data_IF_346313235713
#
_entry.id   IF_346313235713
#
_cell.length_a   1.000
_cell.length_b   1.000
_cell.length_c   1.000
_cell.angle_alpha   90.00
_cell.angle_beta   90.00
_cell.angle_gamma   90.00
#
_symmetry.space_group_name_H-M   'P 1'
#
loop_
_entity.id
_entity.type
_entity.pdbx_description
1 polymer ?
#
# COMPACT_ATOMS: atom_id res chain seq x y z
N UNK A 1 28.46 4.14 -40.45
CA UNK A 1 28.09 3.80 -39.55
C UNK A 1 29.23 3.40 -37.93
N UNK A 2 29.23 3.65 -37.06
CA UNK A 2 30.48 2.95 -36.33
C UNK A 2 30.04 1.51 -36.25
N UNK A 3 31.25 0.96 -36.60
CA UNK A 3 31.25 -0.54 -36.11
C UNK A 3 31.51 -1.07 -34.54
N UNK A 4 29.82 -1.24 -34.42
CA UNK A 4 29.95 -2.01 -32.85
C UNK A 4 30.80 -2.65 -32.00
N UNK A 5 31.94 -2.05 -31.76
CA UNK A 5 32.68 -2.93 -30.67
C UNK A 5 32.31 -3.96 -29.76
N UNK A 6 32.61 -5.38 -30.28
CA UNK A 6 32.32 -6.21 -29.05
C UNK A 6 33.43 -6.46 -28.35
N UNK A 7 32.69 -6.31 -26.90
CA UNK A 7 34.31 -6.92 -25.83
C UNK A 7 34.09 -8.41 -25.17
N UNK A 8 34.63 -8.94 -24.89
CA UNK A 8 35.16 -10.40 -24.22
C UNK A 8 35.31 -9.78 -22.19
N UNK A 9 34.69 -10.66 -21.75
CA UNK A 9 34.54 -10.47 -20.54
C UNK A 9 35.87 -11.51 -20.00
N UNK A 10 37.02 -10.62 -19.55
CA UNK A 10 37.84 -11.86 -18.70
C UNK A 10 37.72 -12.61 -17.76
N UNK A 11 36.99 -12.27 -17.07
CA UNK A 11 36.29 -13.75 -15.79
C UNK A 11 35.26 -14.90 -16.53
N UNK A 12 34.31 -14.49 -16.92
CA UNK A 12 33.57 -15.52 -17.37
C UNK A 12 33.46 -15.56 -19.05
N UNK A 13 34.00 -14.98 -19.75
CA UNK A 13 34.43 -15.13 -21.03
C UNK A 13 32.88 -14.83 -22.08
N UNK A 14 32.10 -13.88 -21.40
CA UNK A 14 30.63 -13.45 -22.41
C UNK A 14 31.13 -12.27 -23.27
N UNK A 15 30.24 -11.99 -24.38
CA UNK A 15 30.53 -10.98 -25.39
C UNK A 15 29.73 -9.77 -24.83
N UNK A 16 29.67 -8.86 -25.29
CA UNK A 16 28.98 -8.17 -25.36
C UNK A 16 28.97 -6.43 -25.84
N UNK A 17 28.27 -5.36 -26.25
CA UNK A 17 28.94 -4.04 -26.54
C UNK A 17 29.74 -3.16 -25.33
N UNK A 18 29.57 -3.62 -24.05
CA UNK A 18 30.37 -2.43 -23.11
C UNK A 18 30.93 -3.40 -22.17
N UNK A 19 31.97 -3.36 -22.23
CA UNK A 19 33.26 -4.24 -21.12
C UNK A 19 32.94 -3.76 -20.00
N UNK A 20 32.40 -2.68 -19.47
CA UNK A 20 32.06 -2.47 -18.19
C UNK A 20 30.44 -3.19 -17.77
N UNK A 21 29.86 -3.13 -18.29
CA UNK A 21 28.14 -3.86 -18.18
C UNK A 21 28.34 -5.83 -17.86
N UNK A 22 29.83 -6.08 -18.18
CA UNK A 22 29.61 -7.46 -18.82
C UNK A 22 30.47 -7.74 -16.86
N UNK A 23 31.46 -6.90 -16.90
CA UNK A 23 32.25 -7.18 -15.76
C UNK A 23 31.25 -6.93 -14.44
N UNK A 24 30.42 -5.99 -14.50
CA UNK A 24 29.65 -6.11 -13.55
C UNK A 24 28.62 -7.18 -13.44
N UNK A 25 28.27 -7.96 -14.47
CA UNK A 25 27.36 -8.76 -14.53
C UNK A 25 27.87 -10.51 -14.08
N UNK A 26 29.30 -10.05 -14.51
CA UNK A 26 30.36 -11.52 -14.21
C UNK A 26 30.42 -11.18 -12.25
N UNK A 27 30.84 -9.99 -12.27
CA UNK A 27 30.75 -9.98 -10.44
C UNK A 27 29.46 -10.42 -9.78
N UNK A 28 28.58 -10.29 -10.18
CA UNK A 28 27.42 -10.27 -9.79
C UNK A 28 26.88 -12.21 -9.36
N UNK A 29 27.28 -12.41 -10.44
CA UNK A 29 27.17 -13.93 -10.67
C UNK A 29 28.32 -14.41 -10.08
N UNK A 30 29.50 -14.34 -9.94
CA UNK A 30 30.41 -14.89 -9.26
C UNK A 30 29.90 -14.71 -7.77
N UNK A 31 29.65 -13.95 -7.52
CA UNK A 31 29.25 -13.89 -6.00
C UNK A 31 27.75 -14.64 -5.52
N UNK A 32 26.99 -14.47 -6.43
CA UNK A 32 25.72 -15.45 -6.46
C UNK A 32 25.93 -16.87 -6.67
N UNK A 33 26.80 -17.45 -7.20
CA UNK A 33 27.34 -18.77 -7.27
C UNK A 33 28.42 -19.23 -5.97
N UNK A 34 28.94 -18.27 -5.40
CA UNK A 34 29.38 -18.15 -3.83
C UNK A 34 28.38 -18.66 -3.00
N UNK A 35 27.43 -17.63 -2.90
CA UNK A 35 26.42 -18.28 -2.30
C UNK A 35 24.82 -19.51 -2.15
N UNK A 36 24.89 -19.59 -3.22
CA UNK A 36 24.39 -20.56 -3.75
C UNK A 36 24.97 -22.07 -3.96
N UNK A 37 26.16 -22.23 -3.75
CA UNK A 37 26.82 -23.49 -3.87
C UNK A 37 27.17 -23.66 -2.48
N UNK A 38 26.27 -25.22 -2.35
CA UNK A 38 26.92 -25.67 -1.07
C UNK A 38 28.01 -26.99 -1.62
N UNK A 39 28.27 -28.30 -0.19
CA UNK A 39 29.11 -29.08 -0.66
C UNK A 39 28.51 -30.18 -2.00
N UNK A 40 27.42 -30.22 -2.17
CA UNK A 40 26.90 -30.71 -3.17
C UNK A 40 26.95 -30.28 -4.75
N UNK A 41 27.15 -29.03 -4.69
CA UNK A 41 26.83 -27.90 -5.66
C UNK A 41 26.38 -27.02 -5.28
N UNK A 42 25.57 -26.33 -6.75
CA UNK A 42 24.09 -25.70 -6.76
C UNK A 42 22.75 -26.64 -6.74
N UNK A 43 21.74 -26.30 -6.24
CA UNK A 43 20.67 -26.85 -6.14
C UNK A 43 19.96 -26.51 -7.48
N UNK A 44 19.24 -27.59 -8.20
CA UNK A 44 18.86 -27.59 -9.75
C UNK A 44 17.79 -26.46 -9.45
N UNK A 45 17.09 -26.32 -8.45
CA UNK A 45 15.73 -25.31 -8.41
C UNK A 45 16.58 -24.12 -8.38
N UNK A 46 17.62 -23.64 -8.09
CA UNK A 46 18.28 -22.36 -8.03
C UNK A 46 18.93 -21.89 -9.71
N UNK A 47 18.97 -22.89 -10.09
CA UNK A 47 19.63 -22.77 -11.46
C UNK A 47 19.09 -21.41 -12.57
N UNK A 48 17.47 -21.42 -12.25
CA UNK A 48 16.64 -19.97 -12.94
C UNK A 48 16.84 -18.66 -12.48
N UNK A 49 17.34 -18.52 -10.83
CA UNK A 49 17.70 -17.18 -10.26
C UNK A 49 19.41 -16.84 -10.84
N UNK A 50 20.26 -18.25 -10.75
CA UNK A 50 21.68 -17.88 -11.62
C UNK A 50 21.30 -16.97 -12.91
N UNK A 51 20.65 -18.05 -13.79
CA UNK A 51 20.33 -17.26 -15.32
C UNK A 51 19.68 -15.92 -15.24
N UNK A 52 18.39 -16.10 -14.41
CA UNK A 52 18.13 -14.46 -14.24
C UNK A 52 19.03 -13.12 -14.15
N UNK A 53 20.48 -13.07 -13.01
CA UNK A 53 20.85 -12.49 -12.55
C UNK A 53 21.90 -12.31 -13.72
N UNK A 54 22.25 -13.24 -14.34
CA UNK A 54 23.19 -12.89 -15.73
C UNK A 54 23.01 -12.27 -16.51
N UNK A 55 21.76 -11.86 -16.69
CA UNK A 55 20.70 -11.49 -17.82
C UNK A 55 19.58 -9.89 -17.05
N UNK A 56 20.03 -9.48 -15.81
CA UNK A 56 20.04 -8.70 -14.82
C UNK A 56 20.15 -7.27 -15.52
N UNK A 57 19.20 -6.35 -15.45
CA UNK A 57 19.70 -4.61 -16.18
C UNK A 57 20.32 -4.06 -14.92
N UNK A 58 20.30 -4.21 -13.95
CA UNK A 58 20.94 -3.41 -12.27
C UNK A 58 22.15 -4.54 -11.95
N UNK A 59 23.07 -4.99 -12.06
CA UNK A 59 23.61 -6.44 -12.21
C UNK A 59 24.42 -5.39 -11.11
N UNK A 60 24.95 -4.12 -10.64
CA UNK A 60 25.31 -3.52 -9.28
C UNK A 60 24.46 -3.56 -8.16
N UNK A 61 23.19 -2.85 -8.73
CA UNK A 61 22.08 -2.56 -7.52
C UNK A 61 21.84 -3.85 -6.89
N UNK A 62 21.96 -4.92 -7.55
CA UNK A 62 21.56 -6.74 -6.86
C UNK A 62 22.85 -6.84 -6.20
N UNK A 63 24.02 -6.39 -6.73
CA UNK A 63 25.33 -6.93 -5.71
C UNK A 63 25.41 -6.32 -4.73
N UNK A 64 25.23 -4.93 -4.74
CA UNK A 64 24.88 -3.58 -3.08
C UNK A 64 23.99 -4.04 -2.54
N UNK A 65 23.36 -4.73 -3.14
CA UNK A 65 21.78 -4.95 -1.87
C UNK A 65 22.41 -6.35 -1.09
N UNK A 66 22.99 -7.36 -2.29
CA UNK A 66 23.49 -8.65 -1.07
C UNK A 66 24.53 -8.13 -0.47
N UNK A 67 25.46 -7.40 -0.85
CA UNK A 67 26.50 -7.34 0.22
C UNK A 67 25.67 -6.22 1.63
N UNK A 68 25.09 -5.10 1.27
CA UNK A 68 24.19 -4.76 2.47
C UNK A 68 23.38 -5.16 2.75
N UNK A 69 22.75 -6.42 2.65
CA UNK A 69 21.56 -6.97 3.49
C UNK A 69 21.87 -8.28 3.98
N UNK A 70 22.80 -8.55 5.21
CA UNK A 70 23.08 -9.45 5.32
C UNK A 70 22.25 -11.06 5.52
N UNK A 71 21.20 -10.46 5.94
CA UNK A 71 19.94 -11.40 6.49
C UNK A 71 18.99 -11.93 4.70
N UNK A 72 19.60 -11.21 3.47
CA UNK A 72 19.30 -12.01 2.56
C UNK A 72 20.10 -12.69 1.80
N UNK A 73 21.35 -13.08 2.04
CA UNK A 73 22.44 -13.80 1.72
C UNK A 73 22.08 -14.83 2.91
N UNK A 74 21.81 -14.38 4.62
CA UNK A 74 21.26 -15.98 5.06
C UNK A 74 20.36 -16.86 4.51
N UNK A 75 19.50 -16.07 4.28
CA UNK A 75 17.82 -16.69 3.53
C UNK A 75 18.46 -17.33 2.10
N UNK A 76 19.24 -16.90 1.33
CA UNK A 76 19.70 -17.56 0.26
C UNK A 76 20.20 -18.58 0.48
N UNK A 77 21.31 -18.61 1.00
CA UNK A 77 21.77 -19.82 2.42
C UNK A 77 20.92 -20.81 2.30
N UNK A 78 20.35 -20.22 3.33
CA UNK A 78 18.96 -21.52 4.15
C UNK A 78 17.99 -22.28 2.60
N UNK A 79 17.96 -21.51 1.65
CA UNK A 79 17.02 -22.03 0.79
C UNK A 79 18.45 -22.90 -0.57
N UNK A 80 19.30 -22.26 -0.71
CA UNK A 80 20.56 -23.28 -0.78
C UNK A 80 21.23 -24.58 -0.02
N UNK A 81 20.91 -24.48 1.03
CA UNK A 81 21.12 -26.00 1.78
C UNK A 81 19.94 -26.47 2.17
N UNK A 82 19.02 -25.87 1.93
CA UNK A 82 17.54 -27.12 2.10
C UNK A 82 17.09 -26.85 3.48
N UNK A 83 17.37 -25.92 4.83
CA UNK A 83 16.61 -25.44 5.42
C UNK A 83 15.66 -24.49 5.96
N UNK A 84 15.58 -24.18 4.33
CA UNK A 84 14.11 -23.69 4.11
C UNK A 84 13.56 -24.14 2.91
N UNK A 85 12.31 -24.72 3.02
CA UNK A 85 11.69 -25.42 1.54
C UNK A 85 11.97 -24.21 -0.03
N UNK A 86 12.31 -24.88 -0.89
CA UNK A 86 12.38 -23.62 -1.78
C UNK A 86 10.58 -23.73 -2.45
N UNK A 87 9.21 -23.02 -1.90
CA UNK A 87 8.31 -23.16 -1.86
C UNK A 87 7.68 -21.79 -1.40
N UNK A 88 6.34 -21.09 -1.86
CA UNK A 88 6.01 -20.25 -1.27
C UNK A 88 6.03 -20.14 0.23
N UNK A 89 5.23 -21.68 0.65
CA UNK A 89 5.02 -21.88 1.85
C UNK A 89 5.88 -21.93 3.08
N UNK A 90 7.63 -22.19 2.72
CA UNK A 90 8.54 -22.41 3.55
C UNK A 90 9.22 -21.11 3.51
N UNK A 91 9.00 -19.95 2.92
CA UNK A 91 9.18 -19.09 2.75
C UNK A 91 8.06 -17.91 4.37
N UNK A 92 6.82 -18.38 3.87
CA UNK A 92 5.74 -17.91 4.76
C UNK A 92 6.45 -18.08 5.92
N UNK A 93 6.92 -18.91 6.45
CA UNK A 93 7.31 -19.38 7.84
C UNK A 93 8.62 -18.70 8.43
N UNK A 94 9.19 -18.00 7.08
CA UNK A 94 10.09 -17.46 7.39
C UNK A 94 9.69 -15.74 8.14
N UNK A 95 10.10 -14.82 9.23
CA UNK A 95 10.13 -13.60 9.67
C UNK A 95 9.85 -12.75 8.51
N UNK A 96 8.64 -12.08 8.38
CA UNK A 96 7.90 -11.53 6.92
C UNK A 96 8.61 -9.77 7.42
N UNK A 97 9.68 -9.83 6.75
CA UNK A 97 10.66 -8.57 6.36
C UNK A 97 10.87 -8.39 5.25
N UNK A 98 11.24 -6.65 4.75
CA UNK A 98 11.26 -6.50 3.55
C UNK A 98 12.38 -6.92 2.63
N UNK A 99 13.22 -7.69 3.51
CA UNK A 99 14.21 -8.93 2.75
C UNK A 99 13.71 -10.07 2.45
N UNK A 100 13.24 -10.68 3.60
CA UNK A 100 12.24 -11.89 2.75
C UNK A 100 11.12 -11.93 1.49
N UNK A 101 10.49 -10.39 1.71
CA UNK A 101 9.51 -9.90 0.50
C UNK A 101 10.14 -9.77 -0.82
N UNK A 102 11.18 -9.01 -0.52
CA UNK A 102 12.57 -9.05 -2.11
C UNK A 102 12.88 -10.48 -2.29
N UNK A 103 13.08 -11.27 -1.58
CA UNK A 103 14.19 -12.37 -2.20
C UNK A 103 12.49 -12.81 -2.71
N UNK A 104 11.12 -13.06 -2.13
CA UNK A 104 10.61 -13.32 -3.10
C UNK A 104 10.18 -13.41 -3.98
N UNK A 105 10.10 -12.10 -4.30
CA UNK A 105 9.76 -11.25 -5.77
C UNK A 105 10.71 -11.70 -6.75
N UNK A 106 12.26 -11.76 -6.26
CA UNK A 106 13.41 -12.28 -7.28
C UNK A 106 12.88 -13.73 -7.64
N UNK A 107 12.75 -14.83 -6.65
CA UNK A 107 12.42 -16.06 -7.11
C UNK A 107 11.27 -16.17 -8.16
N UNK A 108 10.07 -15.38 -7.62
CA UNK A 108 8.82 -15.34 -8.81
C UNK A 108 9.42 -14.75 -10.28
N UNK A 109 10.34 -14.02 -9.91
CA UNK A 109 10.63 -13.29 -11.46
C UNK A 109 11.99 -13.97 -12.12
N UNK A 110 12.21 -14.87 -11.54
CA UNK A 110 13.52 -15.82 -11.75
C UNK A 110 12.45 -17.02 -12.68
N UNK A 111 11.51 -16.94 -12.02
CA UNK A 111 10.74 -18.58 -12.40
C UNK A 111 11.10 -19.91 -11.37
N UNK A 112 11.84 -19.69 -10.47
CA UNK A 112 11.94 -20.49 -9.22
C UNK A 112 10.41 -20.82 -8.44
N UNK A 113 10.15 -19.87 -8.35
CA UNK A 113 8.60 -20.18 -7.62
C UNK A 113 7.67 -19.67 -8.94
N UNK A 114 6.41 -20.46 -8.71
CA UNK A 114 4.92 -20.27 -9.12
C UNK A 114 5.04 -18.86 -9.05
N UNK A 115 4.01 -17.70 -10.00
CA UNK A 115 3.85 -16.26 -9.64
C UNK A 115 2.45 -16.86 -8.71
N UNK A 116 2.26 -16.08 -7.14
CA UNK A 116 1.47 -15.89 -6.51
C UNK A 116 1.88 -14.86 -6.00
N UNK A 117 0.42 -13.99 -6.30
CA UNK A 117 -0.41 -13.03 -5.44
C UNK A 117 -0.05 -12.25 -4.26
N UNK A 118 1.13 -11.98 -3.75
CA UNK A 118 1.99 -12.10 -2.76
C UNK A 118 1.38 -11.10 -1.65
N UNK A 119 0.24 -9.88 -2.25
CA UNK A 119 -0.03 -9.04 -1.90
C UNK A 119 -1.52 -9.73 -1.02
N UNK A 120 -2.17 -10.22 -1.74
CA UNK A 120 -3.19 -11.04 -1.53
C UNK A 120 -2.87 -12.15 -0.62
N UNK A 121 -1.94 -12.99 -0.11
CA UNK A 121 -2.14 -13.73 0.45
C UNK A 121 -1.15 -13.14 2.03
N UNK A 122 -0.44 -11.72 2.08
CA UNK A 122 -0.45 -11.82 3.00
C UNK A 122 -1.86 -10.75 4.31
N UNK A 123 -2.48 -10.22 2.91
CA UNK A 123 -3.87 -9.61 3.57
C UNK A 123 -4.37 -10.80 3.68
N UNK A 124 -4.58 -11.90 3.34
CA UNK A 124 -5.35 -13.05 3.67
C UNK A 124 -5.07 -13.76 5.52
N UNK A 125 -3.67 -13.89 5.47
CA UNK A 125 -3.27 -13.91 6.88
C UNK A 125 -3.37 -12.79 8.04
N UNK A 126 -3.57 -11.66 7.15
CA UNK A 126 -3.80 -10.39 8.46
C UNK A 126 -5.46 -10.54 8.61
N UNK A 127 -6.09 -10.85 7.56
CA UNK A 127 -8.10 -10.78 7.81
C UNK A 127 -7.78 -12.26 9.28
N UNK A 128 -7.26 -13.34 8.66
CA UNK A 128 -7.34 -14.14 9.79
C UNK A 128 -7.07 -14.23 11.04
N UNK A 129 -5.55 -13.22 11.10
CA UNK A 129 -5.06 -12.83 12.92
C UNK A 129 -6.32 -11.67 13.08
N UNK A 130 -6.87 -11.01 12.21
CA UNK A 130 -7.87 -9.49 12.91
C UNK A 130 -9.06 -10.27 13.52
N UNK A 131 -9.13 -11.35 12.94
CA UNK A 131 -10.68 -11.59 12.86
C UNK A 131 -10.65 -12.68 14.57
N UNK A 132 -9.15 -13.47 14.49
CA UNK A 132 -8.72 -13.92 15.63
C UNK A 132 -8.95 -13.55 17.12
N UNK A 133 -8.20 -11.93 16.95
CA UNK A 133 -8.10 -11.20 17.76
C UNK A 133 -8.94 -10.69 18.64
N UNK A 134 -10.64 -10.87 17.91
CA UNK A 134 -11.60 -10.31 18.45
C UNK A 134 -12.11 -11.22 19.66
N UNK A 135 -11.94 -10.72 20.59
CA UNK A 135 -12.22 -11.70 21.51
C UNK A 135 -13.33 -11.55 21.96
N UNK A 136 -14.81 -10.99 21.78
CA UNK A 136 -16.05 -11.62 21.86
C UNK A 136 -16.62 -12.91 20.31
N UNK A 137 -17.33 -13.90 20.83
CA UNK A 137 -17.91 -14.69 19.82
C UNK A 137 -18.64 -14.08 18.61
N UNK A 138 -19.47 -13.61 19.03
CA UNK A 138 -20.71 -12.64 18.34
C UNK A 138 -20.27 -11.91 17.63
N UNK A 139 -19.15 -10.81 17.93
CA UNK A 139 -18.56 -9.82 16.82
C UNK A 139 -17.56 -10.47 16.28
N UNK A 140 -16.68 -11.73 16.66
CA UNK A 140 -16.26 -12.00 16.01
C UNK A 140 -16.43 -12.77 14.66
N UNK A 141 -17.81 -13.76 14.95
CA UNK A 141 -18.93 -14.34 14.03
C UNK A 141 -19.02 -12.87 12.93
N UNK A 142 -19.75 -11.66 13.16
CA UNK A 142 -19.71 -10.99 12.44
C UNK A 142 -18.97 -10.39 11.68
N UNK A 143 -17.50 -9.91 12.20
CA UNK A 143 -16.52 -9.59 11.43
C UNK A 143 -15.71 -10.66 10.59
N UNK A 144 -15.92 -11.73 11.02
CA UNK A 144 -15.83 -12.74 9.87
C UNK A 144 -16.44 -13.17 8.75
N UNK A 145 -17.97 -12.71 8.61
CA UNK A 145 -18.66 -13.21 8.06
C UNK A 145 -18.83 -11.75 6.70
N UNK A 146 -18.14 -10.39 7.39
CA UNK A 146 -18.08 -8.86 6.91
C UNK A 146 -16.60 -9.23 5.90
N UNK A 147 -15.82 -9.95 6.81
CA UNK A 147 -14.03 -9.36 6.64
C UNK A 147 -13.72 -10.53 5.24
N UNK A 148 -14.12 -12.03 5.72
CA UNK A 148 -13.70 -12.73 5.39
C UNK A 148 -14.90 -13.58 3.85
N UNK A 149 -16.01 -13.35 4.29
CA UNK A 149 -17.13 -13.87 3.45
C UNK A 149 -17.39 -12.42 2.18
N UNK A 150 -17.42 -11.38 3.00
CA UNK A 150 -17.88 -10.27 1.89
C UNK A 150 -16.84 -9.57 0.93
N UNK A 151 -16.05 -9.48 2.29
CA UNK A 151 -14.28 -8.44 1.32
C UNK A 151 -13.68 -8.89 0.67
N UNK A 152 -12.71 -10.05 1.28
CA UNK A 152 -12.01 -11.07 0.93
C UNK A 152 -12.42 -11.77 -0.03
N UNK A 153 -13.62 -12.32 -0.51
CA UNK A 153 -14.39 -12.86 -1.47
C UNK A 153 -14.98 -12.32 -2.84
N UNK A 154 -14.51 -10.97 -2.77
CA UNK A 154 -15.50 -10.27 -3.46
C UNK A 154 -13.75 -9.65 -4.26
N UNK A 155 -12.75 -9.27 -3.49
CA UNK A 155 -11.15 -9.04 -3.56
C UNK A 155 -10.60 -10.44 -4.62
N UNK A 156 -10.95 -11.49 -4.30
CA UNK A 156 -10.51 -12.41 -4.77
C UNK A 156 -11.25 -12.65 -6.28
N UNK A 157 -12.78 -12.38 -6.64
CA UNK A 157 -13.21 -12.52 -7.84
C UNK A 157 -12.83 -11.60 -8.33
N UNK A 158 -12.37 -10.38 -8.49
CA UNK A 158 -11.75 -9.86 -9.02
C UNK A 158 -9.99 -9.51 -8.84
N UNK A 159 -9.18 -10.54 -8.77
CA UNK A 159 -7.70 -10.64 -8.71
C UNK A 159 -7.96 -11.77 -9.82
N UNK A 160 -6.88 -11.45 -10.61
CA UNK A 160 -6.13 -12.27 -11.87
C UNK A 160 -4.97 -12.16 -11.99
N UNK A 161 -4.34 -13.06 -12.15
CA UNK A 161 -2.72 -13.61 -12.60
C UNK A 161 -2.43 -12.04 -13.64
N UNK A 162 -3.17 -11.07 -14.48
CA UNK A 162 -2.79 -10.24 -15.17
C UNK A 162 -3.49 -8.81 -14.10
N UNK A 163 -4.39 -9.31 -12.68
CA UNK A 163 -4.27 -8.05 -12.59
C UNK A 163 -4.52 -8.33 -10.65
N UNK A 164 -3.50 -8.39 -10.83
CA UNK A 164 -3.30 -8.35 -8.87
C UNK A 164 -3.54 -7.49 -7.93
N UNK A 165 -3.45 -7.84 -6.92
CA UNK A 165 -4.22 -6.86 -5.58
C UNK A 165 -2.91 -5.59 -5.64
N UNK A 166 -3.35 -4.55 -5.81
CA UNK A 166 -2.50 -2.98 -5.41
C UNK A 166 -2.85 -3.04 -4.21
N UNK A 167 -1.67 -2.18 -3.44
CA UNK A 167 -1.60 -1.69 -2.07
C UNK A 167 -2.45 -0.73 -1.98
N UNK A 168 -3.26 -0.51 -2.68
CA UNK A 168 -3.83 0.53 -2.84
C UNK A 168 -5.29 -0.16 -1.61
N UNK A 169 -5.94 -1.27 -3.17
CA UNK A 169 -6.80 -2.49 -2.79
C UNK A 169 -7.15 -3.25 -1.18
N UNK A 170 -5.23 -3.14 -1.05
CA UNK A 170 -5.04 -3.79 0.26
C UNK A 170 -5.73 -2.81 1.52
N UNK A 171 -5.02 -1.68 1.72
CA UNK A 171 -5.12 -0.49 2.10
C UNK A 171 -6.82 -0.26 2.81
N UNK A 172 -7.63 -0.29 1.12
CA UNK A 172 -9.00 -0.24 1.94
C UNK A 172 -9.58 -0.99 2.52
N UNK A 173 -8.99 -2.41 1.83
CA UNK A 173 -9.63 -3.73 3.18
C UNK A 173 -8.88 -3.45 4.59
N UNK A 174 -8.23 -2.95 4.76
CA UNK A 174 -7.64 -3.26 6.42
C UNK A 174 -8.41 -1.70 6.95
N UNK A 175 -8.68 -0.87 6.05
CA UNK A 175 -9.57 0.27 6.45
C UNK A 175 -11.23 -0.22 6.95
N UNK A 176 -11.59 -1.03 5.87
CA UNK A 176 -12.86 -1.40 6.06
C UNK A 176 -12.94 -2.62 7.52
N UNK A 177 -12.04 -3.61 7.55
CA UNK A 177 -11.88 -4.63 8.44
C UNK A 177 -11.55 -3.64 9.93
N UNK A 178 -10.86 -2.90 10.24
CA UNK A 178 -10.40 -1.70 11.36
C UNK A 178 -11.41 -0.81 12.04
N UNK A 179 -12.23 -0.77 11.51
CA UNK A 179 -13.44 0.05 11.37
C UNK A 179 -14.43 -0.71 12.22
N UNK A 180 -14.84 -1.90 11.18
CA UNK A 180 -15.72 -2.79 11.58
C UNK A 180 -15.40 -3.16 13.04
N UNK A 181 -14.34 -3.81 13.12
CA UNK A 181 -14.01 -4.13 14.47
C UNK A 181 -13.99 -2.74 15.44
N UNK A 182 -13.28 -1.82 15.27
CA UNK A 182 -13.83 -0.24 15.95
C UNK A 182 -15.27 0.01 16.28
N UNK A 183 -16.34 -0.03 15.31
CA UNK A 183 -17.51 -0.25 15.20
C UNK A 183 -18.48 -1.09 16.77
N UNK A 184 -17.81 -2.66 16.14
CA UNK A 184 -18.40 -3.18 17.43
C UNK A 184 -17.59 -3.39 18.96
N UNK A 185 -16.62 -2.60 18.98
CA UNK A 185 -16.15 -2.19 20.42
C UNK A 185 -16.76 -1.41 21.11
N UNK A 186 -16.91 -0.51 19.89
CA UNK A 186 -17.62 0.83 20.63
C UNK A 186 -19.19 0.24 20.76
N UNK A 187 -20.00 0.03 20.05
CA UNK A 187 -21.26 -0.53 20.83
C UNK A 187 -21.62 -1.42 21.76
N UNK A 188 -20.00 -2.22 21.93
CA UNK A 188 -20.02 -3.31 23.34
C UNK A 188 -19.73 -2.03 24.24
N UNK A 189 -18.94 -1.51 24.18
CA UNK A 189 -18.24 -0.23 25.03
C UNK A 189 -19.85 0.33 25.60
N UNK A 190 -20.36 0.52 25.26
CA UNK A 190 -21.98 1.18 25.73
C UNK A 190 -23.11 -0.22 25.90
N UNK A 191 -22.52 -1.11 26.54
CA UNK A 191 -23.34 -2.04 26.70
C UNK A 191 -24.66 -2.31 25.78
N UNK A 192 -24.25 -1.87 24.24
CA UNK A 192 -25.71 -2.29 23.20
C UNK A 192 -25.13 -3.41 22.30
N UNK A 193 -26.24 -3.90 21.40
CA UNK A 193 -26.02 -4.56 20.36
C UNK A 193 -25.93 -4.02 19.42
N UNK A 194 -25.46 -4.14 17.99
CA UNK A 194 -25.88 -4.13 16.39
C UNK A 194 -27.53 -3.83 16.59
N UNK A 195 -28.16 -5.27 17.24
CA UNK A 195 -29.47 -4.63 16.42
C UNK A 195 -30.33 -3.30 17.81
N UNK A 196 -29.74 -2.72 18.54
CA UNK A 196 -30.33 -2.04 19.45
C UNK A 196 -29.42 -0.59 18.80
N UNK A 197 -28.74 -0.50 17.93
CA UNK A 197 -28.11 0.36 17.90
C UNK A 197 -29.05 1.75 16.52
N UNK A 198 -28.40 2.86 17.50
CA UNK A 198 -29.78 4.00 17.22
C UNK A 198 -29.17 5.49 15.89
N UNK A 199 -29.38 6.09 15.43
CA UNK A 199 -29.14 7.06 14.05
C UNK A 199 -28.44 7.70 14.91
N UNK A 200 -28.71 8.02 16.17
CA UNK A 200 -27.87 9.50 17.64
C UNK A 200 -26.58 8.72 17.70
N UNK A 201 -26.32 7.66 18.49
CA UNK A 201 -24.94 6.31 17.97
C UNK A 201 -23.97 6.72 16.89
N UNK A 202 -24.52 6.52 15.70
CA UNK A 202 -23.81 6.89 14.85
C UNK A 202 -23.33 8.25 14.38
N UNK A 203 -24.43 9.28 14.70
CA UNK A 203 -24.19 10.44 14.65
C UNK A 203 -23.02 10.90 15.39
N UNK A 204 -22.84 10.54 16.96
CA UNK A 204 -21.88 10.57 17.95
C UNK A 204 -20.50 10.43 17.55
N UNK A 205 -20.74 9.27 16.81
CA UNK A 205 -19.72 8.62 16.53
C UNK A 205 -18.78 9.35 14.79
N UNK A 206 -19.17 10.02 14.38
CA UNK A 206 -19.55 10.68 13.27
C UNK A 206 -18.70 12.08 13.53
N UNK A 207 -19.22 12.96 14.62
CA UNK A 207 -18.71 14.20 14.98
C UNK A 207 -17.58 13.81 16.12
N UNK A 208 -17.47 12.68 16.73
CA UNK A 208 -16.11 12.61 17.59
C UNK A 208 -15.08 11.91 17.03
N UNK A 209 -15.58 11.69 16.11
CA UNK A 209 -14.15 10.94 15.65
C UNK A 209 -13.73 8.89 16.00
N UNK A 210 -14.75 8.47 16.89
CA UNK A 210 -13.81 7.19 17.54
C UNK A 210 -14.04 6.28 16.57
N UNK A 211 -14.73 6.63 15.43
CA UNK A 211 -14.19 5.45 14.53
C UNK A 211 -13.54 6.02 12.86
N UNK A 212 -12.95 5.05 12.62
CA UNK A 212 -12.70 5.51 11.24
C UNK A 212 -13.62 5.97 9.80
N UNK A 213 -13.21 7.18 9.30
CA UNK A 213 -14.21 7.82 8.67
C UNK A 213 -15.11 7.48 7.75
N UNK A 214 -15.87 7.91 8.31
CA UNK A 214 -17.59 8.06 7.50
C UNK A 214 -17.90 7.02 6.40
N UNK A 215 -16.81 6.70 4.81
CA UNK A 215 -16.94 6.25 4.33
C UNK A 215 -16.67 4.29 4.33
N UNK A 216 -16.19 3.78 5.21
CA UNK A 216 -15.76 3.10 5.96
C UNK A 216 -16.87 3.02 6.79
N UNK A 217 -17.35 3.36 7.50
CA UNK A 217 -18.69 3.39 8.60
C UNK A 217 -19.68 2.56 8.14
N UNK A 218 -19.95 3.88 6.98
CA UNK A 218 -21.26 3.68 6.17
C UNK A 218 -21.11 2.07 5.28
N UNK A 219 -20.03 2.08 4.90
CA UNK A 219 -20.02 0.61 3.85
C UNK A 219 -20.15 -0.91 5.29
N UNK A 220 -19.59 -0.86 6.08
CA UNK A 220 -20.09 -1.86 6.97
C UNK A 220 -21.60 -1.59 7.78
N UNK A 221 -22.29 -0.12 7.78
CA UNK A 221 -23.45 -0.17 8.34
C UNK A 221 -24.32 -0.76 7.29
N UNK A 222 -24.22 -0.49 6.07
CA UNK A 222 -24.72 -0.55 4.98
C UNK A 222 -24.67 -2.45 4.61
N UNK A 223 -23.45 -2.84 5.26
CA UNK A 223 -23.53 -3.96 4.71
C UNK A 223 -24.08 -4.98 6.33
N UNK A 224 -24.12 -4.78 7.15
CA UNK A 224 -25.17 -5.29 8.42
C UNK A 224 -26.52 -5.16 8.63
N UNK A 225 -27.17 -3.96 7.95
CA UNK A 225 -28.69 -3.63 7.48
C UNK A 225 -28.73 -4.72 6.80
N UNK A 226 -28.55 -4.99 5.55
CA UNK A 226 -28.91 -5.53 4.39
C UNK A 226 -28.42 -7.58 4.78
N UNK A 227 -27.58 -7.78 5.99
CA UNK A 227 -27.93 -8.80 6.63
C UNK A 227 -28.18 -8.84 7.99
N UNK A 228 -29.38 -8.05 8.22
CA UNK A 228 -30.49 -8.14 9.02
C UNK A 228 -29.82 -7.66 10.32
N UNK A 229 -28.42 -7.12 10.44
CA UNK A 229 -27.91 -7.55 11.84
C UNK A 229 -28.24 -5.76 12.72
N UNK A 230 -28.82 -5.01 11.51
CA UNK A 230 -29.06 -3.67 12.17
C UNK A 230 -30.15 -3.21 11.58
N UNK A 231 -30.71 -1.84 12.12
CA UNK A 231 -32.13 -1.20 11.67
C UNK A 231 -31.74 -0.14 11.26
N UNK A 232 -30.30 0.37 11.34
CA UNK A 232 -29.80 1.65 11.21
C UNK A 232 -28.96 1.81 9.81
N UNK A 233 -28.76 2.34 8.96
CA UNK A 233 -28.04 2.73 7.33
C UNK A 233 -27.45 3.69 7.25
N UNK A 234 -26.82 4.24 6.89
CA UNK A 234 -26.10 5.40 6.04
C UNK A 234 -25.97 5.44 4.80
N UNK A 235 -26.21 6.85 4.29
CA UNK A 235 -26.84 6.67 2.80
C UNK A 235 -25.31 6.79 2.60
N UNK A 236 -25.06 6.10 1.00
CA UNK A 236 -23.56 6.30 0.60
C UNK A 236 -23.92 7.54 -0.13
N UNK A 237 -22.47 8.10 0.56
CA UNK A 237 -22.39 9.32 0.12
C UNK A 237 -21.55 8.95 -1.51
N UNK A 238 -22.39 9.30 -2.52
CA UNK A 238 -22.03 9.10 -4.18
C UNK A 238 -20.83 10.85 -4.13
N UNK A 239 -19.91 9.95 -4.09
CA UNK A 239 -19.47 11.51 -4.87
C UNK A 239 -19.64 11.47 -6.37
N UNK A 240 -20.67 12.78 -5.91
CA UNK A 240 -21.50 13.44 -7.24
C UNK A 240 -20.82 13.86 -8.78
N UNK A 241 -19.59 13.48 -8.35
CA UNK A 241 -18.28 14.29 -9.15
C UNK A 241 -17.94 15.62 -8.68
N UNK A 242 -17.52 15.99 -9.52
CA UNK A 242 -17.57 17.52 -9.96
C UNK A 242 -18.89 18.46 -10.38
N UNK A 243 -19.26 18.77 -8.96
CA UNK A 243 -20.70 19.51 -8.59
C UNK A 243 -20.61 20.99 -9.65
N UNK A 244 -20.81 20.32 -11.17
CA UNK A 244 -20.04 21.73 -11.89
C UNK A 244 -19.22 22.19 -11.94
N UNK A 245 -18.68 22.42 -13.47
CA UNK A 245 -17.58 23.17 -13.64
C UNK A 245 -18.45 24.73 -13.29
N UNK A 246 -17.65 25.35 -12.88
CA UNK A 246 -18.02 26.70 -12.69
C UNK A 246 -17.44 27.67 -13.97
N UNK A 247 -19.12 28.18 -14.36
CA UNK A 247 -19.18 28.67 -15.75
C UNK A 247 -18.17 30.17 -15.84
N UNK A 248 -17.16 30.02 -17.20
CA UNK A 248 -16.53 30.88 -17.10
C UNK A 248 -16.76 32.61 -17.14
N UNK A 249 -17.46 32.53 -16.86
CA UNK A 249 -18.50 33.98 -16.42
C UNK A 249 -18.81 34.23 -15.33
N UNK A 250 -19.13 33.43 -14.25
CA UNK A 250 -19.33 32.94 -13.32
C UNK A 250 -18.20 33.38 -11.76
N UNK A 251 -16.88 32.81 -12.80
CA UNK A 251 -15.67 32.46 -12.28
C UNK A 251 -15.12 33.91 -12.06
N UNK A 252 -15.20 34.95 -13.88
CA UNK A 252 -14.63 35.91 -14.18
C UNK A 252 -15.45 37.33 -12.41
N UNK A 253 -16.91 36.92 -12.67
CA UNK A 253 -17.85 37.89 -12.12
C UNK A 253 -17.13 37.71 -10.29
N UNK A 254 -17.15 36.26 -9.78
CA UNK A 254 -16.38 36.19 -8.78
C UNK A 254 -15.00 36.46 -8.47
N UNK A 255 -14.28 36.62 -9.34
CA UNK A 255 -12.52 37.01 -9.41
C UNK A 255 -12.58 39.00 -9.29
N UNK A 256 -13.67 39.43 -10.14
CA UNK A 256 -13.98 40.79 -9.87
C UNK A 256 -14.50 41.02 -8.18
N UNK A 257 -15.33 40.60 -7.86
CA UNK A 257 -15.74 40.04 -6.38
C UNK A 257 -15.05 40.47 -5.38
N UNK A 258 -14.22 39.30 -5.81
CA UNK A 258 -12.95 39.32 -4.68
C UNK A 258 -11.61 40.20 -4.83
N UNK A 259 -11.50 41.29 -5.88
CA UNK A 259 -10.56 42.17 -6.54
C UNK A 259 -11.54 43.59 -5.97
N UNK A 260 -12.36 43.68 -5.82
CA UNK A 260 -13.20 45.13 -5.32
C UNK A 260 -13.61 45.32 -4.46
N UNK A 261 -14.64 44.13 -3.77
CA UNK A 261 -15.46 43.67 -2.54
C UNK A 261 -15.14 44.21 -1.66
N UNK A 262 -14.38 45.34 -1.26
CA UNK A 262 -13.65 45.87 0.26
C UNK A 262 -14.59 45.22 1.71
N UNK A 263 -15.60 45.11 1.50
CA UNK A 263 -17.01 44.56 2.81
C UNK A 263 -16.21 43.02 3.00
N UNK A 264 -15.18 42.63 2.19
CA UNK A 264 -14.93 41.00 2.91
C UNK A 264 -13.32 41.51 3.37
N UNK A 265 -12.79 40.85 4.18
CA UNK A 265 -11.46 40.48 4.93
C UNK A 265 -10.16 40.30 3.90
N UNK A 266 -8.93 41.56 3.99
CA UNK A 266 -8.16 40.99 3.31
C UNK A 266 -7.65 39.44 2.51
N UNK A 267 -6.80 38.91 4.22
CA UNK A 267 -7.27 37.63 3.78
C UNK A 267 -8.08 36.51 3.08
N UNK A 268 -9.44 36.65 3.33
CA UNK A 268 -10.31 35.36 2.47
C UNK A 268 -10.52 36.11 1.20
N UNK A 269 -10.39 37.42 0.97
CA UNK A 269 -10.40 37.75 -0.73
C UNK A 269 -9.24 36.97 -1.54
N UNK A 270 -7.93 37.03 -0.85
CA UNK A 270 -6.44 36.61 -1.47
C UNK A 270 -6.82 34.92 -1.42
N UNK A 271 -7.51 34.53 -0.09
CA UNK A 271 -7.54 33.10 0.03
C UNK A 271 -8.86 32.87 -1.02
N UNK A 272 -9.44 33.33 -1.53
CA UNK A 272 -10.73 33.27 -2.43
C UNK A 272 -10.10 33.21 -3.85
N UNK A 273 -9.32 34.36 -3.89
CA UNK A 273 -8.27 34.40 -5.55
C UNK A 273 -7.44 32.98 -5.62
N UNK A 274 -6.94 32.64 -4.57
CA UNK A 274 -6.36 31.30 -4.93
C UNK A 274 -6.69 30.65 -5.34
N UNK A 275 -8.03 29.96 -4.58
CA UNK A 275 -9.14 29.04 -5.17
C UNK A 275 -9.80 29.12 -6.55
N UNK A 276 -9.82 29.96 -6.94
CA UNK A 276 -10.75 30.40 -8.04
C UNK A 276 -9.63 31.28 -9.23
N UNK A 277 -8.52 31.26 -9.30
CA UNK A 277 -7.42 31.76 -10.13
C UNK A 277 -6.32 30.20 -10.14
N UNK A 278 -5.68 29.84 -9.36
CA UNK A 278 -5.03 28.66 -9.28
C UNK A 278 -5.41 27.17 -8.89
N UNK A 279 -6.81 26.73 -8.87
CA UNK A 279 -7.85 25.96 -8.16
C UNK A 279 -6.75 25.56 -6.73
N UNK A 280 -6.58 26.26 -5.62
CA UNK A 280 -5.86 25.84 -4.67
C UNK A 280 -7.09 25.10 -3.78
N UNK A 281 -6.56 24.15 -3.14
CA UNK A 281 -7.36 23.71 -2.19
C UNK A 281 -7.51 24.67 -1.10
N UNK A 282 -8.74 24.59 -0.16
CA UNK A 282 -9.33 25.66 0.69
C UNK A 282 -8.01 25.31 2.10
N UNK A 283 -7.93 23.37 2.14
CA UNK A 283 -6.53 23.62 3.15
C UNK A 283 -5.43 24.15 2.75
N UNK A 284 -4.93 24.58 1.74
CA UNK A 284 -3.33 25.12 1.70
C UNK A 284 -3.50 26.78 1.70
N UNK A 285 -4.57 27.03 1.89
CA UNK A 285 -4.79 28.86 1.81
C UNK A 285 -4.56 29.35 3.56
N UNK A 286 -5.19 28.13 4.22
CA UNK A 286 -5.25 28.26 5.84
C UNK A 286 -3.89 28.11 6.71
N UNK A 287 -2.80 27.64 6.04
CA UNK A 287 -1.55 27.14 6.69
C UNK A 287 -0.13 28.40 6.18
N UNK A 288 -0.42 29.47 5.34
CA UNK A 288 -0.50 30.35 5.21
C UNK A 288 -0.34 31.62 5.26
N UNK A 289 -1.59 32.13 6.17
CA UNK A 289 -1.80 33.19 6.87
C UNK A 289 -0.92 33.25 8.55
N UNK A 290 -0.65 31.96 9.16
CA UNK A 290 -0.15 32.29 10.13
C UNK A 290 1.13 32.32 10.30
N UNK A 291 1.76 33.27 8.91
CA UNK A 291 3.22 33.14 9.47
C UNK A 291 3.22 34.89 9.16
N UNK A 292 2.87 35.73 9.48
CA UNK A 292 3.73 37.03 9.63
C UNK A 292 3.17 37.74 10.23
N UNK A 293 3.32 37.83 12.06
CA UNK A 293 3.83 38.40 13.07
C UNK A 293 4.92 39.41 13.47
N UNK A 294 5.30 40.77 13.12
CA UNK A 294 6.45 41.27 13.23
C UNK A 294 6.72 41.40 14.65
N UNK A 295 7.99 41.15 14.85
CA UNK A 295 8.42 41.65 16.26
C UNK A 295 8.86 42.92 16.54
N UNK A 296 7.98 43.82 17.22
CA UNK A 296 8.31 45.14 17.41
C UNK A 296 9.47 45.09 18.48
N UNK A 297 10.38 45.80 17.78
CA UNK A 297 11.65 46.04 18.65
C UNK A 297 11.58 46.77 20.35
N UNK A 298 11.36 46.85 21.25
CA UNK A 298 12.25 47.78 22.34
C UNK A 298 13.68 48.15 22.53
N UNK A 299 14.06 48.98 22.17
CA UNK A 299 15.78 49.40 22.71
C UNK A 299 15.32 50.45 23.98
N UNK A 300 16.00 49.86 24.72
CA UNK A 300 16.60 50.66 26.11
C UNK A 300 17.69 49.95 27.03
#
# INVERSE_FOLDING_TARGET
MPARRWHRCPGCGQRGAAAGALRRACRLNTLARQLLTTGRGVRPELLPLLAWWRTADRPQSIRSWLLRRPAGRTLLQALANGSVPITHAGLDDVADTKVVRYVCGVLVASGVLPDRDEHLHRLEQWVCHTVAAVSDPDDRLVVHRYVHWHLLHRLRARTTPQRPVTVERARRLHSHATTAVAVLRAVRAEGSSLATLSEADVSRWLTGRQVAGPVWLGAFLRWAYRQRLCTVTLRAQQWTGPQSRIDHAYRWDLTRRLLHDNTLPLPDRVAGLLVVLYAQTASSTTARSSGSEPAAGVAN
#
